data_IF_780200925128
#
_entry.id   IF_780200925128
#
_cell.length_a   1.000
_cell.length_b   1.000
_cell.length_c   1.000
_cell.angle_alpha   90.00
_cell.angle_beta   90.00
_cell.angle_gamma   90.00
#
_symmetry.space_group_name_H-M   'P 1'
#
loop_
_entity.id
_entity.type
_entity.pdbx_description
1 polymer ?
#
# COMPACT_ATOMS: atom_id res chain seq x y z
N UNK A 1 -7.95 -25.47 -8.41
CA UNK A 1 -8.96 -24.90 -9.34
C UNK A 1 -8.57 -23.79 -8.95
N UNK A 2 -8.52 -22.68 -9.93
CA UNK A 2 -8.03 -21.11 -10.05
C UNK A 2 -9.40 -20.23 -9.33
N UNK A 3 -9.12 -19.13 -8.64
CA UNK A 3 -10.29 -18.39 -8.15
C UNK A 3 -10.52 -17.63 -9.32
N UNK A 4 -11.93 -17.10 -9.71
CA UNK A 4 -12.38 -17.27 -10.73
C UNK A 4 -12.30 -15.58 -10.36
N UNK A 5 -12.54 -15.06 -9.65
CA UNK A 5 -11.79 -13.43 -9.53
C UNK A 5 -10.28 -13.02 -10.06
N UNK A 6 -9.17 -14.05 -9.86
CA UNK A 6 -8.26 -14.11 -9.81
C UNK A 6 -8.18 -14.08 -12.13
N UNK A 7 -8.77 -15.01 -11.78
CA UNK A 7 -8.46 -15.52 -13.70
C UNK A 7 -9.22 -14.23 -14.41
N UNK A 8 -10.08 -13.56 -13.92
CA UNK A 8 -10.77 -12.55 -14.57
C UNK A 8 -9.76 -11.37 -14.48
N UNK A 9 -8.91 -10.92 -13.07
CA UNK A 9 -8.18 -9.89 -13.22
C UNK A 9 -7.10 -10.38 -14.17
N UNK A 10 -6.52 -11.38 -14.51
CA UNK A 10 -5.10 -11.79 -15.64
C UNK A 10 -5.86 -11.54 -16.97
N UNK A 11 -7.20 -11.44 -16.80
CA UNK A 11 -7.28 -11.57 -18.61
C UNK A 11 -7.94 -10.03 -19.09
N UNK A 12 -7.93 -9.24 -17.86
CA UNK A 12 -7.95 -7.65 -18.09
C UNK A 12 -6.68 -7.12 -17.97
N UNK A 13 -5.79 -7.98 -17.46
CA UNK A 13 -4.33 -6.89 -17.20
C UNK A 13 -4.06 -7.45 -19.15
N UNK A 14 -4.29 -8.69 -19.24
CA UNK A 14 -3.74 -9.06 -20.66
C UNK A 14 -4.32 -8.46 -21.81
N UNK A 15 -5.47 -7.38 -21.21
CA UNK A 15 -6.25 -6.74 -22.56
C UNK A 15 -5.54 -5.39 -22.51
N UNK A 16 -4.79 -5.18 -21.01
CA UNK A 16 -4.63 -3.88 -20.92
C UNK A 16 -3.83 -3.32 -22.28
N UNK A 17 -4.67 -2.23 -22.81
CA UNK A 17 -5.14 -1.33 -24.77
C UNK A 17 -4.28 -0.23 -24.05
N UNK A 18 -5.39 0.39 -23.60
CA UNK A 18 -5.34 1.86 -22.52
C UNK A 18 -5.66 2.49 -22.02
N UNK A 19 -5.76 3.41 -20.85
CA UNK A 19 -5.42 4.49 -20.04
C UNK A 19 -7.04 4.11 -19.25
N UNK A 20 -8.20 3.94 -20.24
CA UNK A 20 -9.57 3.43 -19.56
C UNK A 20 -9.60 2.40 -18.93
N UNK A 21 -9.27 1.56 -19.31
CA UNK A 21 -8.96 0.08 -19.03
C UNK A 21 -8.33 -0.25 -17.54
N UNK A 22 -7.31 0.92 -16.81
CA UNK A 22 -6.72 1.08 -15.46
C UNK A 22 -7.78 0.66 -14.69
N UNK A 23 -9.04 1.24 -14.75
CA UNK A 23 -10.49 1.58 -14.32
C UNK A 23 -10.71 -0.02 -13.97
N UNK A 24 -11.32 -0.64 -15.48
CA UNK A 24 -11.49 -2.17 -15.41
C UNK A 24 -10.59 -3.15 -14.35
N UNK A 25 -8.98 -3.18 -14.48
CA UNK A 25 -8.42 -3.58 -13.92
C UNK A 25 -8.28 -3.08 -12.15
N UNK A 26 -8.91 -2.39 -11.95
CA UNK A 26 -8.94 -2.01 -10.08
C UNK A 26 -10.23 -2.95 -10.13
N UNK A 27 -11.32 -2.55 -10.51
CA UNK A 27 -12.29 -3.11 -10.43
C UNK A 27 -12.34 -4.61 -10.20
N UNK A 28 -11.46 -5.57 -11.04
CA UNK A 28 -11.45 -7.05 -10.71
C UNK A 28 -10.32 -6.90 -10.09
N UNK A 29 -9.43 -6.24 -9.66
CA UNK A 29 -8.83 -5.99 -8.48
C UNK A 29 -9.11 -6.32 -7.12
N UNK A 30 -10.35 -5.57 -6.95
CA UNK A 30 -11.00 -5.20 -5.88
C UNK A 30 -12.39 -6.47 -5.23
N UNK A 31 -12.51 -7.13 -6.57
CA UNK A 31 -13.17 -8.03 -6.75
C UNK A 31 -12.61 -8.91 -5.57
N UNK A 32 -11.26 -9.88 -6.65
CA UNK A 32 -10.26 -10.14 -6.07
C UNK A 32 -9.56 -10.11 -5.09
N UNK A 33 -9.55 -8.87 -3.97
CA UNK A 33 -9.15 -8.74 -2.84
C UNK A 33 -10.39 -9.05 -1.82
N UNK A 34 -11.69 -8.89 -2.18
CA UNK A 34 -13.51 -8.86 -1.69
C UNK A 34 -13.00 -10.54 -1.29
N UNK A 35 -12.80 -11.56 -2.40
CA UNK A 35 -13.09 -12.63 -2.10
C UNK A 35 -12.11 -13.30 -1.53
N UNK A 36 -10.80 -13.07 -1.46
CA UNK A 36 -9.90 -13.36 -0.30
C UNK A 36 -10.42 -13.19 1.26
N UNK A 37 -10.83 -11.80 0.97
CA UNK A 37 -11.12 -11.43 2.71
C UNK A 37 -12.06 -12.45 2.95
N UNK A 38 -13.14 -12.91 2.26
CA UNK A 38 -14.24 -13.92 2.57
C UNK A 38 -14.04 -15.27 2.42
N UNK A 39 -13.62 -15.36 1.59
CA UNK A 39 -12.77 -16.78 1.51
C UNK A 39 -11.61 -17.35 2.30
N UNK A 40 -10.75 -16.37 2.90
CA UNK A 40 -9.77 -16.99 3.47
C UNK A 40 -9.08 -16.18 4.90
N UNK A 41 -10.23 -16.50 5.60
CA UNK A 41 -10.57 -15.44 6.64
C UNK A 41 -10.16 -16.86 7.80
N UNK A 42 -9.38 -16.84 8.71
CA UNK A 42 -9.22 -17.79 9.72
C UNK A 42 -7.82 -18.47 9.65
N UNK A 43 -7.03 -18.54 8.16
CA UNK A 43 -5.89 -18.96 7.80
C UNK A 43 -4.90 -17.61 8.34
N UNK A 44 -4.06 -18.51 9.47
CA UNK A 44 -3.25 -17.59 10.03
C UNK A 44 -1.94 -18.02 9.61
N UNK A 45 -0.78 -17.60 9.05
CA UNK A 45 0.48 -17.32 8.76
C UNK A 45 1.55 -16.65 9.53
N UNK A 46 2.45 -17.75 10.53
CA UNK A 46 3.03 -17.31 11.47
C UNK A 46 4.13 -16.14 10.42
N UNK A 47 4.36 -14.87 11.46
CA UNK A 47 5.36 -14.18 11.25
C UNK A 47 6.54 -14.65 11.45
N UNK A 48 7.40 -14.74 10.56
CA UNK A 48 8.91 -14.70 10.74
C UNK A 48 9.95 -13.36 11.73
N UNK A 49 11.20 -13.83 12.16
CA UNK A 49 11.48 -12.71 12.95
C UNK A 49 11.00 -11.49 13.62
N UNK A 50 9.79 -12.03 14.40
CA UNK A 50 9.11 -11.46 15.56
C UNK A 50 8.73 -10.05 14.96
N UNK A 51 7.93 -10.56 13.52
CA UNK A 51 6.48 -9.71 12.68
C UNK A 51 5.17 -10.92 13.06
N UNK A 52 4.25 -10.15 13.70
CA UNK A 52 3.06 -10.35 14.20
C UNK A 52 2.23 -11.33 13.32
N UNK A 53 1.50 -11.66 13.60
CA UNK A 53 1.32 -13.14 12.44
C UNK A 53 -0.40 -12.41 11.64
N UNK A 54 -0.28 -12.67 10.18
CA UNK A 54 -0.53 -12.62 8.85
C UNK A 54 -1.66 -13.62 8.53
N UNK A 55 -3.06 -13.15 8.57
CA UNK A 55 -4.33 -13.51 7.62
C UNK A 55 -3.20 -14.00 6.75
N UNK A 56 -4.04 -15.29 5.92
CA UNK A 56 -3.52 -15.94 4.73
C UNK A 56 -3.88 -15.13 3.86
N UNK A 57 -5.28 -13.98 3.74
CA UNK A 57 -5.68 -13.47 2.61
C UNK A 57 -4.61 -11.74 2.51
N UNK A 58 -4.03 -11.59 3.67
CA UNK A 58 -3.71 -10.06 3.81
C UNK A 58 -1.84 -10.68 3.40
N UNK A 59 -1.85 -11.55 3.11
CA UNK A 59 -0.41 -11.65 3.09
C UNK A 59 -0.93 -12.29 1.17
N UNK A 60 -1.48 -12.83 0.54
CA UNK A 60 -2.07 -12.87 -0.43
C UNK A 60 -2.43 -11.78 -1.35
N UNK A 61 -2.95 -10.55 -0.38
CA UNK A 61 -3.02 -9.43 -1.22
C UNK A 61 -1.86 -8.66 -1.22
N UNK A 62 -0.89 -8.70 -0.32
CA UNK A 62 0.47 -8.30 -0.48
C UNK A 62 1.33 -8.16 -1.41
N UNK A 63 1.40 -9.95 -1.45
CA UNK A 63 2.12 -10.25 -2.88
C UNK A 63 1.45 -9.87 -4.32
N UNK A 64 0.23 -9.41 -4.35
CA UNK A 64 -0.38 -10.18 -5.65
C UNK A 64 -0.55 -8.96 -6.06
N UNK A 65 -0.80 -7.65 -4.91
CA UNK A 65 -0.44 -6.29 -5.81
C UNK A 65 1.10 -5.65 -6.23
N UNK A 66 1.78 -6.37 -5.37
CA UNK A 66 2.88 -6.66 -6.35
C UNK A 66 3.71 -7.46 -7.39
N UNK A 67 3.09 -8.29 -8.47
CA UNK A 67 2.80 -9.41 -7.88
C UNK A 67 2.58 -9.03 -9.91
N UNK A 68 1.10 -8.31 -9.83
CA UNK A 68 -0.39 -7.59 -10.48
C UNK A 68 0.10 -6.25 -11.42
N UNK A 69 -0.45 -5.46 -9.59
CA UNK A 69 0.10 -4.45 -10.48
C UNK A 69 1.21 -3.41 -10.53
N UNK A 70 2.30 -3.79 -9.68
CA UNK A 70 3.52 -3.02 -10.01
C UNK A 70 4.07 -2.94 -11.34
N UNK A 71 3.96 -4.14 -12.46
CA UNK A 71 4.16 -3.85 -13.58
C UNK A 71 3.76 -3.18 -14.63
N UNK A 72 2.43 -2.78 -14.04
CA UNK A 72 1.60 -1.66 -15.14
C UNK A 72 1.63 -0.41 -14.78
N UNK A 73 1.90 -0.15 -13.34
CA UNK A 73 2.38 1.22 -12.20
C UNK A 73 3.78 1.69 -12.49
N UNK A 74 4.47 0.66 -13.21
CA UNK A 74 5.78 1.20 -13.71
C UNK A 74 5.82 1.94 -15.15
N UNK A 75 4.66 1.53 -15.97
CA UNK A 75 4.11 2.10 -16.85
C UNK A 75 3.42 3.03 -16.95
N UNK A 76 1.78 3.07 -15.81
CA UNK A 76 1.56 4.60 -15.67
C UNK A 76 1.33 4.96 -14.11
N UNK A 77 2.86 5.98 -13.67
CA UNK A 77 2.99 6.80 -12.98
C UNK A 77 1.93 7.57 -12.83
N UNK A 78 2.25 8.50 -11.56
CA UNK A 78 1.49 9.26 -11.13
C UNK A 78 -0.05 9.42 -11.17
N UNK A 79 -0.86 10.36 -11.86
CA UNK A 79 -2.71 10.15 -11.40
C UNK A 79 -2.99 9.25 -12.34
N UNK A 80 -3.92 8.36 -12.12
CA UNK A 80 -4.85 7.40 -13.20
C UNK A 80 -5.44 6.56 -12.40
N UNK A 81 -6.22 6.07 -12.99
CA UNK A 81 -7.76 5.40 -12.54
C UNK A 81 -7.18 4.03 -11.79
N UNK A 82 -6.44 3.50 -11.65
CA UNK A 82 -5.81 2.56 -10.82
C UNK A 82 -5.05 3.21 -9.53
N UNK A 83 -4.37 3.89 -9.42
CA UNK A 83 -3.77 4.56 -8.63
C UNK A 83 -4.76 5.25 -7.67
N UNK A 84 -6.12 5.75 -8.28
CA UNK A 84 -6.91 6.46 -7.73
C UNK A 84 -7.63 5.75 -6.93
N UNK A 85 -8.21 4.76 -7.33
CA UNK A 85 -8.77 2.92 -6.66
C UNK A 85 -8.10 2.53 -5.50
N UNK A 86 -6.43 2.08 -5.69
CA UNK A 86 -5.45 2.21 -4.69
C UNK A 86 -5.30 2.72 -4.05
N UNK A 87 -5.97 3.85 -3.86
CA UNK A 87 -6.13 4.97 -3.27
C UNK A 87 -7.46 4.78 -1.91
N UNK A 88 -8.44 4.49 -2.36
CA UNK A 88 -9.65 4.11 -1.64
C UNK A 88 -9.14 2.52 -0.97
N UNK A 89 -8.65 1.88 -1.61
CA UNK A 89 -8.23 0.26 -0.65
C UNK A 89 -7.61 0.94 0.84
N UNK A 90 -6.42 1.56 0.65
CA UNK A 90 -5.38 2.34 1.60
C UNK A 90 -6.12 1.87 3.14
N UNK A 91 -7.52 2.83 3.04
CA UNK A 91 -8.51 2.85 4.12
C UNK A 91 -9.53 1.48 4.38
N UNK A 92 -9.41 0.86 3.69
CA UNK A 92 -10.56 -0.58 3.94
C UNK A 92 -9.91 -1.04 4.47
N UNK A 93 -10.12 -0.82 5.65
CA UNK A 93 -9.35 -2.24 7.17
C UNK A 93 -9.62 -3.67 6.89
N UNK A 94 -10.75 -3.90 6.48
CA UNK A 94 -11.27 -5.61 5.91
C UNK A 94 -9.78 -6.01 5.49
N UNK A 95 -9.04 -5.18 4.53
CA UNK A 95 -7.84 -5.63 4.01
C UNK A 95 -6.61 -5.79 4.98
N UNK A 96 -6.63 -5.25 6.57
CA UNK A 96 -5.62 -5.90 7.22
C UNK A 96 -3.90 -5.06 6.50
N UNK A 97 -3.53 -6.16 7.07
CA UNK A 97 -2.16 -5.91 7.11
C UNK A 97 -1.42 -5.78 5.43
N UNK A 98 -2.46 -6.46 4.66
CA UNK A 98 -2.92 -6.19 3.07
C UNK A 98 -2.77 -5.11 2.29
N UNK A 99 -2.92 -3.69 2.93
CA UNK A 99 -2.85 -2.77 2.90
C UNK A 99 -1.90 -1.86 2.56
N UNK A 100 -0.51 -2.89 2.94
CA UNK A 100 1.14 -2.60 3.62
C UNK A 100 1.70 -2.18 1.49
N UNK A 101 1.50 -3.04 1.19
CA UNK A 101 1.41 -3.02 -0.68
C UNK A 101 0.98 -1.45 -1.06
N UNK A 102 -0.47 -1.43 -0.90
CA UNK A 102 -1.27 -0.56 -1.49
C UNK A 102 -0.42 1.13 -1.19
N UNK A 103 0.10 0.54 0.02
CA UNK A 103 0.66 2.91 0.59
C UNK A 103 1.77 2.57 0.16
N UNK A 104 2.44 1.34 -0.26
CA UNK A 104 4.02 2.06 -0.93
C UNK A 104 3.59 1.63 -1.99
N UNK A 105 2.57 1.40 -2.89
CA UNK A 105 2.63 1.24 -4.56
C UNK A 105 2.72 3.16 -4.95
N UNK A 106 1.56 3.27 -3.52
CA UNK A 106 1.10 4.98 -3.97
C UNK A 106 2.16 5.47 -3.72
N UNK A 107 3.36 5.59 -2.68
CA UNK A 107 4.47 5.94 -2.10
C UNK A 107 5.65 6.04 -3.49
N UNK A 108 5.51 5.07 -4.09
CA UNK A 108 6.26 4.63 -5.35
C UNK A 108 6.41 5.40 -6.78
N UNK A 109 4.99 5.19 -6.84
CA UNK A 109 4.76 5.49 -8.32
C UNK A 109 3.29 6.30 -8.40
N UNK A 110 2.84 7.13 -7.22
CA UNK A 110 1.95 8.07 -6.89
C UNK A 110 2.17 9.48 -7.06
N UNK A 111 1.19 10.51 -7.74
CA UNK A 111 1.92 11.96 -7.37
C UNK A 111 1.55 12.68 -6.04
N UNK A 112 1.90 13.74 -6.06
CA UNK A 112 1.72 14.91 -4.47
C UNK A 112 -0.31 14.67 -4.46
N UNK A 113 -0.93 14.30 -5.08
CA UNK A 113 -2.53 13.91 -5.40
C UNK A 113 -2.83 13.11 -3.73
N UNK A 114 -2.24 11.89 -3.80
CA UNK A 114 -1.63 10.77 -2.85
C UNK A 114 -1.66 11.65 -1.37
N UNK A 115 -1.05 12.82 -1.19
CA UNK A 115 -0.50 13.44 -0.36
C UNK A 115 -1.73 13.27 1.17
N UNK A 116 -3.17 13.45 0.93
CA UNK A 116 -3.63 13.82 2.37
C UNK A 116 -3.74 12.41 2.48
N UNK A 117 -4.01 11.10 1.98
CA UNK A 117 -4.47 9.86 2.25
C UNK A 117 -3.50 9.14 3.16
N UNK A 118 -1.98 9.46 2.23
CA UNK A 118 -1.05 8.59 3.14
C UNK A 118 -0.55 9.53 4.73
N UNK A 119 -0.65 10.79 4.56
CA UNK A 119 -0.88 11.38 5.89
C UNK A 119 -2.08 10.85 7.12
N UNK A 120 -3.13 10.46 6.42
CA UNK A 120 -4.16 10.18 7.74
C UNK A 120 -4.06 8.76 7.87
N UNK A 121 -2.81 7.93 7.50
CA UNK A 121 -2.44 6.20 8.04
C UNK A 121 -1.23 6.77 8.58
N UNK A 122 -1.17 7.43 9.10
CA UNK A 122 0.06 7.40 10.12
C UNK A 122 0.03 7.26 11.20
N UNK A 123 -1.26 7.19 11.71
CA UNK A 123 -1.99 6.93 12.84
C UNK A 123 -2.40 5.43 12.99
N UNK A 124 -2.00 4.89 11.95
CA UNK A 124 -2.83 3.52 11.61
C UNK A 124 -1.73 2.26 12.14
N UNK A 125 -2.04 1.25 13.13
CA UNK A 125 -0.40 0.98 13.46
C UNK A 125 -0.49 -0.32 12.44
N UNK A 126 -1.06 -1.10 11.50
CA UNK A 126 -0.86 -1.78 10.48
C UNK A 126 0.18 -0.97 9.18
N UNK A 127 -0.45 0.13 9.23
CA UNK A 127 0.28 1.33 7.56
C UNK A 127 1.10 1.80 8.21
N UNK A 128 1.36 2.34 9.25
CA UNK A 128 1.95 3.82 9.46
C UNK A 128 3.51 4.03 9.43
N UNK A 129 4.60 2.40 9.64
CA UNK A 129 5.61 2.55 8.74
C UNK A 129 5.61 3.16 7.29
N UNK A 130 4.65 2.31 6.92
CA UNK A 130 4.57 2.53 4.96
C UNK A 130 4.21 4.08 4.71
N UNK A 131 3.24 4.27 5.91
CA UNK A 131 2.44 5.80 5.29
C UNK A 131 4.00 6.49 5.20
N UNK A 132 4.42 6.72 6.66
CA UNK A 132 5.93 7.31 6.91
C UNK A 132 6.47 7.43 5.47
N UNK A 133 7.14 5.83 5.02
CA UNK A 133 7.90 5.64 3.79
C UNK A 133 7.68 6.04 2.75
N UNK A 134 6.21 6.09 2.31
CA UNK A 134 5.90 6.68 1.13
C UNK A 134 5.82 8.11 1.05
N UNK A 135 5.23 9.06 2.29
CA UNK A 135 5.48 10.60 2.09
C UNK A 135 7.13 10.92 2.06
N UNK A 136 7.95 9.84 2.98
CA UNK A 136 9.29 10.24 2.62
C UNK A 136 9.55 9.95 0.93
N UNK A 137 9.77 9.16 0.86
CA UNK A 137 9.87 9.02 -0.99
C UNK A 137 9.36 10.26 -2.10
N UNK A 138 7.65 10.49 -2.04
CA UNK A 138 7.23 12.12 -1.98
C UNK A 138 7.88 12.88 -1.51
N UNK A 139 8.85 13.13 -0.90
CA UNK A 139 9.20 14.37 -0.12
C UNK A 139 8.46 15.30 0.19
N UNK A 140 7.20 14.67 0.42
CA UNK A 140 6.03 15.88 1.70
C UNK A 140 6.49 15.66 3.25
N UNK A 141 6.45 17.35 3.26
CA UNK A 141 6.53 18.61 4.62
C UNK A 141 6.05 18.92 5.41
N UNK A 142 4.63 18.01 4.89
CA UNK A 142 3.28 18.31 5.78
C UNK A 142 2.88 17.91 7.09
N UNK A 143 3.79 16.83 7.15
CA UNK A 143 3.68 15.88 8.20
C UNK A 143 5.28 15.86 9.46
N UNK A 144 6.02 17.24 8.88
CA UNK A 144 6.98 16.99 9.80
C UNK A 144 7.10 16.96 11.11
N UNK A 145 6.48 17.87 11.77
CA UNK A 145 6.20 18.18 13.02
C UNK A 145 5.82 16.62 13.96
N UNK A 146 4.83 16.19 13.08
CA UNK A 146 4.25 15.04 13.61
C UNK A 146 5.07 14.16 13.33
N UNK A 147 5.83 13.51 12.70
CA UNK A 147 6.57 12.35 12.48
C UNK A 147 7.91 12.70 13.19
N UNK A 148 8.37 14.01 13.31
CA UNK A 148 9.43 14.50 14.11
C UNK A 148 9.58 13.76 15.79
N UNK A 149 8.21 14.30 16.33
CA UNK A 149 7.83 13.16 18.06
C UNK A 149 7.86 12.02 17.67
N UNK A 150 7.42 11.35 16.97
CA UNK A 150 7.57 9.89 16.74
C UNK A 150 9.47 9.50 16.36
N UNK A 151 9.73 10.48 15.69
CA UNK A 151 11.43 10.07 16.11
C UNK A 151 11.99 10.30 17.19
N UNK A 152 11.44 11.22 18.33
CA UNK A 152 11.98 11.25 19.28
C UNK A 152 11.63 10.15 20.51
N UNK A 153 10.53 9.31 20.52
CA UNK A 153 9.98 8.43 20.81
C UNK A 153 11.12 7.56 21.98
N UNK A 154 11.26 7.45 23.35
CA UNK A 154 12.24 7.34 23.76
C UNK A 154 12.55 5.04 23.44
N UNK A 155 11.14 4.31 22.92
CA UNK A 155 11.12 3.14 23.10
C UNK A 155 12.10 2.94 21.99
N UNK A 156 12.77 2.08 22.00
CA UNK A 156 12.99 1.64 20.24
C UNK A 156 12.20 0.80 19.42
N UNK A 157 11.76 1.58 18.12
CA UNK A 157 10.26 0.84 17.47
C UNK A 157 11.21 0.93 16.35
N UNK A 158 10.11 0.42 15.14
CA UNK A 158 10.48 0.02 13.71
C UNK A 158 9.91 1.71 13.21
N UNK A 159 8.84 2.26 14.09
CA UNK A 159 8.14 3.61 13.17
C UNK A 159 9.36 4.45 13.75
N UNK A 160 9.93 4.73 14.69
CA UNK A 160 11.00 5.59 15.40
C UNK A 160 12.21 5.45 14.07
N UNK A 161 12.50 4.71 13.81
CA UNK A 161 13.98 4.40 12.28
C UNK A 161 13.00 5.06 11.34
N UNK A 162 12.15 5.14 10.78
CA UNK A 162 11.50 5.24 9.78
C UNK A 162 11.23 7.14 10.10
N UNK A 163 10.38 7.03 10.97
CA UNK A 163 10.80 8.25 11.23
C UNK A 163 11.99 9.49 10.95
N UNK A 164 12.83 8.80 11.88
CA UNK A 164 14.55 9.70 11.44
C UNK A 164 14.72 9.45 10.41
N UNK A 165 14.83 8.27 9.23
CA UNK A 165 14.93 8.19 7.78
C UNK A 165 14.15 9.29 7.01
N UNK A 166 12.90 9.75 7.57
CA UNK A 166 12.33 10.99 6.70
C UNK A 166 13.03 12.27 7.40
N UNK A 167 13.26 12.31 8.87
CA UNK A 167 14.11 13.56 8.93
C UNK A 167 15.09 14.14 8.05
N UNK A 168 16.11 12.79 8.47
CA UNK A 168 17.26 12.97 7.72
C UNK A 168 17.35 13.09 5.96
N UNK A 169 16.46 12.39 5.43
CA UNK A 169 16.10 12.58 3.62
C UNK A 169 15.38 14.11 3.17
N UNK A 170 15.23 14.42 4.29
CA UNK A 170 14.34 16.09 4.22
C UNK A 170 15.19 17.58 4.17
N UNK A 171 16.15 16.89 5.78
CA UNK A 171 17.32 17.63 5.90
C UNK A 171 18.38 18.16 5.02
N UNK A 172 18.45 17.13 4.40
CA UNK A 172 19.47 16.72 3.07
C UNK A 172 19.26 17.68 1.83
N UNK A 173 17.67 17.95 1.94
CA UNK A 173 17.32 18.94 0.68
C UNK A 173 16.74 20.21 0.76
N UNK A 174 17.45 20.61 1.75
CA UNK A 174 17.40 21.92 2.28
C UNK A 174 18.52 22.70 1.79
#
# INVERSE_FOLDING_TARGET
MMNIYRQKLDEEILALDNVESLSVIFNAFKQYCGDLVATRTGISIKGGDGAPDWYGYERVIWDSSYVLLEPILKKYCGENALLDGISSMCTEKKHGKGRQSFVMLLGKYGSTKYLPILAKLIDDPEVAIHSIEALTKLKDLSQFEKIKKLSECTKSTPIKSYARRYIKKLSNNK
#
